data_IF_212130882226
#
_entry.id   IF_212130882226
#
_cell.length_a   1.000
_cell.length_b   1.000
_cell.length_c   1.000
_cell.angle_alpha   90.00
_cell.angle_beta   90.00
_cell.angle_gamma   90.00
#
_symmetry.space_group_name_H-M   'P 1'
#
loop_
_entity.id
_entity.type
_entity.pdbx_description
1 polymer ?
#
# COMPACT_ATOMS: atom_id res chain seq x y z
N UNK A 1 34.09 -0.96 4.58
CA UNK A 1 33.58 -2.39 5.44
C UNK A 1 35.19 -3.18 5.65
N UNK A 2 36.25 -2.79 4.89
CA UNK A 2 37.09 -4.42 5.51
C UNK A 2 37.47 -3.73 7.04
N UNK A 3 37.69 -2.86 7.85
CA UNK A 3 37.46 -2.48 8.96
C UNK A 3 36.44 -3.02 9.97
N UNK A 4 34.98 -3.24 8.86
CA UNK A 4 34.26 -3.79 9.95
C UNK A 4 33.54 -5.18 9.32
N UNK A 5 34.56 -5.61 8.69
CA UNK A 5 34.21 -6.84 8.31
C UNK A 5 32.84 -7.40 7.75
N UNK A 6 32.64 -6.18 6.84
CA UNK A 6 31.18 -6.52 5.98
C UNK A 6 31.72 -6.89 4.68
N UNK A 7 31.29 -8.07 3.99
CA UNK A 7 31.13 -9.47 3.39
C UNK A 7 30.91 -9.06 1.99
N UNK A 8 29.49 -8.52 2.16
CA UNK A 8 27.87 -8.26 1.26
C UNK A 8 27.37 -6.80 1.58
N UNK A 9 27.28 -6.58 0.83
CA UNK A 9 25.88 -5.31 1.22
C UNK A 9 24.97 -5.77 0.11
N UNK A 10 23.59 -5.71 0.29
CA UNK A 10 22.78 -5.56 -0.54
C UNK A 10 21.41 -4.61 -0.14
N UNK A 11 21.41 -3.65 -1.68
CA UNK A 11 20.74 -2.37 -1.13
C UNK A 11 19.48 -2.38 -2.40
N UNK A 12 18.30 -2.37 -1.88
CA UNK A 12 16.82 -2.21 -2.61
C UNK A 12 17.07 -0.61 -2.71
N UNK A 13 16.66 -0.19 -4.40
CA UNK A 13 16.11 0.46 -4.73
C UNK A 13 15.26 1.44 -4.50
N UNK A 14 14.76 2.40 -4.36
CA UNK A 14 13.66 3.27 -4.28
C UNK A 14 12.98 3.20 -6.09
N UNK A 15 11.53 2.58 -5.90
CA UNK A 15 10.99 2.30 -7.40
C UNK A 15 10.89 3.53 -8.59
N UNK A 16 10.26 4.44 -7.70
CA UNK A 16 10.15 5.45 -8.08
C UNK A 16 10.69 7.17 -8.47
N UNK A 17 12.26 6.62 -7.91
CA UNK A 17 13.71 7.34 -7.71
C UNK A 17 14.59 7.75 -8.66
N UNK A 18 14.72 5.85 -9.53
CA UNK A 18 15.71 6.05 -10.71
C UNK A 18 16.86 6.39 -9.65
N UNK A 19 16.97 6.30 -8.20
CA UNK A 19 18.19 6.39 -7.13
C UNK A 19 19.36 5.17 -7.39
N UNK A 20 19.10 4.33 -7.97
CA UNK A 20 19.60 3.60 -8.57
C UNK A 20 21.04 3.84 -9.89
N UNK A 21 20.56 4.48 -10.74
CA UNK A 21 21.44 5.28 -11.08
C UNK A 21 22.86 5.27 -11.25
N UNK A 22 23.28 6.10 -10.07
CA UNK A 22 24.09 6.86 -9.25
C UNK A 22 24.99 5.70 -8.92
N UNK A 23 24.12 4.67 -8.49
CA UNK A 23 25.13 3.75 -7.77
C UNK A 23 25.78 2.74 -8.69
N UNK A 24 24.82 2.20 -9.84
CA UNK A 24 24.64 1.38 -10.62
C UNK A 24 26.24 1.06 -11.49
N UNK A 25 27.19 1.77 -11.11
CA UNK A 25 28.53 1.83 -12.13
C UNK A 25 29.45 1.39 -11.67
N UNK A 26 29.29 1.39 -10.32
CA UNK A 26 30.00 0.61 -9.23
C UNK A 26 29.49 -0.62 -8.32
N UNK A 27 28.33 -0.87 -8.82
CA UNK A 27 27.74 -2.52 -8.37
C UNK A 27 26.68 -3.41 -9.19
N UNK A 28 27.11 -4.61 -9.12
CA UNK A 28 25.78 -5.30 -9.60
C UNK A 28 24.01 -5.31 -9.53
N UNK A 29 23.81 -4.40 -10.10
CA UNK A 29 22.88 -4.17 -9.90
C UNK A 29 21.98 -5.13 -11.05
N UNK A 30 20.71 -5.42 -10.68
CA UNK A 30 19.67 -6.74 -10.98
C UNK A 30 18.39 -6.08 -10.90
N UNK A 31 17.85 -5.74 -12.31
CA UNK A 31 16.18 -6.03 -11.89
C UNK A 31 15.69 -6.51 -11.47
N UNK A 32 14.40 -6.70 -10.76
CA UNK A 32 14.18 -7.53 -10.07
C UNK A 32 12.41 -7.85 -10.45
N UNK A 33 12.08 -6.98 -10.41
CA UNK A 33 10.14 -6.71 -10.83
C UNK A 33 9.56 -5.51 -11.37
N UNK A 34 8.59 -5.59 -11.75
CA UNK A 34 7.80 -4.01 -11.44
C UNK A 34 7.12 -3.87 -10.51
N UNK A 35 6.70 -2.72 -10.22
CA UNK A 35 5.85 -2.02 -8.97
C UNK A 35 4.67 -1.03 -10.18
N UNK A 36 3.63 -1.21 -9.30
CA UNK A 36 3.10 0.17 -9.81
C UNK A 36 2.78 1.06 -9.13
N UNK A 37 2.00 2.13 -9.32
CA UNK A 37 2.20 3.75 -8.85
C UNK A 37 0.69 3.74 -9.53
N UNK A 38 0.28 4.96 -8.59
CA UNK A 38 -0.87 5.82 -9.25
C UNK A 38 -0.17 7.39 -8.99
N UNK A 39 -0.49 7.87 -10.25
CA UNK A 39 -0.64 9.55 -10.29
C UNK A 39 -1.48 10.06 -9.39
N UNK A 40 -0.86 10.67 -8.70
CA UNK A 40 -2.26 11.28 -7.76
C UNK A 40 -2.14 13.25 -7.94
N UNK A 41 -1.40 13.22 -8.85
CA UNK A 41 -1.54 14.66 -8.80
C UNK A 41 -3.17 15.40 -8.98
N UNK A 42 -3.82 15.14 -9.57
CA UNK A 42 -4.98 15.59 -9.44
C UNK A 42 -6.52 14.26 -9.48
N UNK A 43 -7.38 14.58 -8.81
CA UNK A 43 -8.48 13.33 -8.68
C UNK A 43 -9.07 13.02 -10.52
N UNK A 44 -8.96 13.83 -11.20
CA UNK A 44 -9.45 13.85 -12.58
C UNK A 44 -8.42 12.53 -13.42
N UNK A 45 -7.36 12.81 -12.99
CA UNK A 45 -5.67 12.05 -13.48
C UNK A 45 -6.20 10.41 -12.69
N UNK A 46 -5.93 9.82 -11.08
CA UNK A 46 -6.77 9.48 -10.78
C UNK A 46 -7.57 8.40 -11.24
N UNK A 47 -8.95 9.04 -11.80
CA UNK A 47 -9.99 8.25 -12.78
C UNK A 47 -9.80 8.02 -14.06
N UNK A 48 -8.95 9.27 -14.38
CA UNK A 48 -8.66 8.84 -16.04
C UNK A 48 -7.52 7.45 -16.34
N UNK A 49 -6.41 7.14 -15.39
CA UNK A 49 -5.94 6.03 -15.13
C UNK A 49 -5.82 4.87 -14.70
N UNK A 50 -7.18 4.76 -13.74
CA UNK A 50 -8.05 3.55 -13.58
C UNK A 50 -8.62 2.98 -14.53
N UNK A 51 -8.35 1.39 -14.34
CA UNK A 51 -9.33 0.54 -15.38
C UNK A 51 -10.91 0.71 -15.04
N UNK A 52 -11.89 0.69 -16.16
CA UNK A 52 -13.05 0.40 -16.46
C UNK A 52 -13.78 0.00 -15.25
N UNK A 53 -13.33 -1.47 -15.14
CA UNK A 53 -13.57 -2.34 -14.01
C UNK A 53 -13.17 -2.31 -12.28
N UNK A 54 -11.99 -1.36 -12.41
CA UNK A 54 -11.65 -0.75 -11.32
C UNK A 54 -12.78 -0.08 -10.58
N UNK A 55 -12.89 1.05 -11.51
CA UNK A 55 -13.91 2.26 -11.33
C UNK A 55 -15.64 1.96 -10.87
N UNK A 56 -15.83 0.69 -11.40
CA UNK A 56 -16.79 0.10 -11.42
C UNK A 56 -16.93 -0.52 -9.67
N UNK A 57 -15.98 -1.61 -9.63
CA UNK A 57 -15.76 -1.38 -7.88
C UNK A 57 -15.98 -0.80 -7.25
N UNK A 58 -15.27 0.74 -7.22
CA UNK A 58 -15.30 1.74 -6.71
C UNK A 58 -16.66 2.21 -6.05
N UNK A 59 -17.06 2.08 -7.62
CA UNK A 59 -18.87 2.96 -7.37
C UNK A 59 -19.69 1.63 -6.50
N UNK A 60 -19.56 0.55 -7.05
CA UNK A 60 -20.25 -0.86 -6.00
C UNK A 60 -19.91 -0.58 -4.46
N UNK A 61 -18.86 0.13 -4.39
CA UNK A 61 -18.48 -0.60 -2.76
C UNK A 61 -19.23 0.62 -2.33
N UNK A 62 -19.17 1.97 -2.37
CA UNK A 62 -19.61 2.98 -2.32
C UNK A 62 -21.14 3.14 -2.41
N UNK A 63 -21.58 2.39 -3.57
CA UNK A 63 -23.50 1.92 -3.10
C UNK A 63 -23.86 1.43 -2.34
N UNK A 64 -22.45 -0.06 -1.68
CA UNK A 64 -23.18 -0.90 -0.79
C UNK A 64 -22.99 0.03 0.71
N UNK A 65 -22.70 0.83 0.66
CA UNK A 65 -22.43 1.87 2.15
C UNK A 65 -21.39 1.87 2.45
N UNK A 66 -20.20 1.23 1.82
CA UNK A 66 -18.89 1.45 2.61
C UNK A 66 -18.27 2.91 2.30
N UNK A 67 -18.04 2.64 3.56
CA UNK A 67 -17.18 4.56 3.76
C UNK A 67 -15.87 3.90 3.81
N UNK A 68 -14.57 5.41 3.81
CA UNK A 68 -13.31 4.88 4.20
C UNK A 68 -13.07 6.09 5.14
N UNK A 69 -12.44 5.76 6.54
CA UNK A 69 -12.20 6.64 7.58
C UNK A 69 -10.33 6.73 7.47
N UNK A 70 -10.13 7.81 7.95
CA UNK A 70 -8.67 8.44 8.36
C UNK A 70 -8.07 8.29 9.62
N UNK A 71 -7.64 7.20 10.01
CA UNK A 71 -7.05 7.14 11.51
C UNK A 71 -5.52 6.96 11.69
N UNK A 72 -5.02 7.34 12.59
CA UNK A 72 -3.74 8.14 13.26
C UNK A 72 -3.52 6.45 13.50
N UNK A 73 -1.93 6.04 13.63
CA UNK A 73 -1.25 4.70 13.75
C UNK A 73 -1.75 4.29 15.02
N UNK A 74 -1.91 4.91 16.29
CA UNK A 74 -2.34 4.48 17.54
C UNK A 74 -3.84 4.14 17.51
N UNK A 75 -4.42 3.64 17.14
CA UNK A 75 -6.12 2.84 16.45
C UNK A 75 -5.37 1.87 15.39
N UNK A 76 -4.33 1.08 15.73
CA UNK A 76 -3.90 0.21 14.60
C UNK A 76 -4.42 -1.48 14.98
N UNK A 77 -5.29 -1.50 16.84
CA UNK A 77 -5.69 -3.02 16.61
C UNK A 77 -6.87 -3.67 15.97
N UNK A 78 -7.68 -2.72 15.43
CA UNK A 78 -8.52 -3.50 14.48
C UNK A 78 -7.68 -3.69 12.86
N UNK A 79 -7.13 -2.66 13.04
CA UNK A 79 -6.26 -3.23 11.73
C UNK A 79 -5.52 -4.53 11.77
N UNK A 80 -4.86 -5.28 13.41
CA UNK A 80 -4.23 -6.08 12.97
C UNK A 80 -5.11 -7.25 13.33
N UNK A 81 -5.83 -7.47 13.58
CA UNK A 81 -6.99 -8.06 13.30
C UNK A 81 -7.49 -8.36 11.94
N UNK A 82 -7.69 -7.72 11.03
CA UNK A 82 -7.85 -8.11 9.59
C UNK A 82 -6.57 -8.42 9.06
N UNK A 83 -5.34 -8.00 9.58
CA UNK A 83 -4.32 -8.18 8.77
C UNK A 83 -3.73 -10.03 9.09
N UNK A 84 -3.86 -10.09 10.65
CA UNK A 84 -3.82 -11.59 11.13
C UNK A 84 -4.81 -12.94 9.88
N UNK A 85 -5.58 -12.38 9.68
CA UNK A 85 -7.10 -12.89 8.45
C UNK A 85 -6.77 -13.01 7.81
N UNK A 86 -5.79 -12.06 6.84
CA UNK A 86 -5.45 -11.95 5.50
C UNK A 86 -4.21 -12.95 5.81
N UNK A 87 -2.98 -12.92 6.27
CA UNK A 87 -1.79 -13.79 6.49
C UNK A 87 -2.06 -15.36 6.91
N UNK A 88 -3.52 -15.44 7.70
CA UNK A 88 -3.57 -16.85 7.70
C UNK A 88 -4.29 -17.67 6.50
N UNK A 89 -5.02 -16.86 5.77
CA UNK A 89 -5.49 -17.14 4.58
C UNK A 89 -4.47 -17.50 3.44
N UNK A 90 -3.42 -16.74 3.67
CA UNK A 90 -2.42 -16.67 2.34
C UNK A 90 -0.95 -17.80 2.82
N UNK A 91 -1.19 -18.52 4.07
CA UNK A 91 0.24 -19.41 4.46
C UNK A 91 0.93 -18.19 4.25
N UNK A 92 1.18 -17.00 4.81
CA UNK A 92 2.27 -16.12 4.31
C UNK A 92 3.33 -16.48 5.39
N UNK A 93 4.56 -16.64 4.85
CA UNK A 93 5.87 -16.85 5.65
C UNK A 93 5.96 -16.14 6.92
N UNK A 94 6.46 -16.66 8.44
CA UNK A 94 7.08 -15.83 9.02
C UNK A 94 7.23 -14.50 9.09
N UNK A 95 7.89 -14.17 8.10
CA UNK A 95 8.92 -12.71 7.70
C UNK A 95 7.33 -12.01 7.52
N UNK A 96 6.39 -11.83 7.39
CA UNK A 96 5.41 -11.33 7.59
C UNK A 96 4.18 -11.22 8.41
N UNK A 97 4.72 -11.84 9.62
CA UNK A 97 4.20 -12.09 10.85
C UNK A 97 4.97 -10.60 11.68
N UNK A 98 4.22 -9.42 12.04
CA UNK A 98 4.16 -8.23 12.64
C UNK A 98 4.04 -8.36 14.35
N UNK A 99 4.27 -8.76 14.80
CA UNK A 99 4.29 -8.24 16.62
C UNK A 99 4.01 -6.67 16.18
N UNK A 100 3.20 -7.06 17.85
CA UNK A 100 2.40 -5.15 18.24
C UNK A 100 3.42 -4.52 18.64
N UNK A 101 4.75 -5.04 19.21
CA UNK A 101 5.92 -3.91 19.13
C UNK A 101 6.38 -2.80 17.77
N UNK A 102 6.06 -3.64 16.70
CA UNK A 102 6.18 -3.13 15.35
C UNK A 102 5.16 -1.93 15.13
N UNK A 103 3.82 -2.54 15.40
CA UNK A 103 3.09 -1.14 15.15
C UNK A 103 3.11 0.09 16.54
N UNK A 104 3.46 -0.44 17.49
CA UNK A 104 3.72 0.50 18.65
C UNK A 104 4.67 1.84 18.02
N UNK A 105 5.91 1.02 17.62
CA UNK A 105 7.17 1.73 17.18
C UNK A 105 6.44 2.78 15.76
N UNK A 106 5.80 1.97 14.94
CA UNK A 106 5.32 3.15 13.92
C UNK A 106 4.26 4.52 14.47
N UNK A 107 3.58 3.76 15.76
CA UNK A 107 2.35 4.90 15.98
C UNK A 107 3.13 5.98 16.98
N UNK A 108 4.69 5.65 17.91
CA UNK A 108 5.45 6.67 18.25
C UNK A 108 6.12 7.10 17.33
N UNK A 109 7.25 6.83 16.52
CA UNK A 109 8.14 7.17 15.72
C UNK A 109 7.57 7.80 14.42
N UNK A 110 6.53 7.41 13.62
CA UNK A 110 6.28 7.79 12.44
C UNK A 110 4.65 8.29 12.41
N UNK A 111 4.23 9.20 13.75
CA UNK A 111 2.84 9.42 13.31
C UNK A 111 2.64 10.39 12.50
N UNK A 112 4.02 11.02 12.17
CA UNK A 112 3.96 12.64 11.18
C UNK A 112 4.39 11.90 10.11
N UNK A 113 4.43 10.63 9.57
CA UNK A 113 4.86 9.76 8.46
C UNK A 113 4.27 8.34 7.65
N UNK A 114 2.95 8.04 9.16
CA UNK A 114 2.31 7.34 8.59
C UNK A 114 0.89 7.27 9.33
N UNK A 115 -0.12 6.83 8.87
CA UNK A 115 -1.87 6.81 8.92
C UNK A 115 -2.59 5.18 8.50
N UNK A 116 -3.78 5.27 9.09
CA UNK A 116 -4.08 3.99 8.83
C UNK A 116 -5.62 4.74 8.21
N UNK A 117 -5.83 3.77 7.04
CA UNK A 117 -7.84 4.28 6.76
C UNK A 117 -7.80 2.33 6.57
N UNK A 118 -8.97 2.36 7.32
CA UNK A 118 -10.37 1.81 7.04
C UNK A 118 -11.46 1.93 6.22
N UNK A 119 -11.88 0.88 5.47
CA UNK A 119 -12.66 0.90 5.02
C UNK A 119 -13.55 0.15 6.18
N UNK A 120 -14.91 1.01 6.04
CA UNK A 120 -15.97 0.62 7.14
C UNK A 120 -17.60 0.26 6.67
N UNK A 121 -18.43 -0.73 7.07
CA UNK A 121 -19.57 -0.95 6.48
C UNK A 121 -20.17 -0.58 7.94
N UNK A 122 -21.36 -0.12 8.67
CA UNK A 122 -21.94 0.33 9.34
C UNK A 122 -20.86 0.68 10.85
N UNK A 123 -19.62 1.45 10.43
CA UNK A 123 -19.37 1.72 11.50
C UNK A 123 -17.92 0.51 11.66
N UNK A 124 -17.82 -0.83 11.70
CA UNK A 124 -17.19 -1.81 11.54
C UNK A 124 -16.22 -1.81 10.55
N UNK A 125 -15.22 -1.89 10.99
CA UNK A 125 -13.39 -1.81 9.53
C UNK A 125 -13.73 -3.37 9.03
N UNK A 126 -13.99 -3.53 8.12
CA UNK A 126 -13.84 -4.57 7.02
C UNK A 126 -12.51 -4.46 6.26
N UNK A 127 -11.99 -3.70 6.08
CA UNK A 127 -10.76 -3.54 5.47
C UNK A 127 -10.06 -2.30 6.26
N UNK A 128 -8.47 -2.68 6.15
CA UNK A 128 -7.64 -1.69 6.44
C UNK A 128 -6.49 -1.78 5.95
N UNK A 129 -5.86 -0.50 5.51
CA UNK A 129 -4.60 -0.49 5.09
C UNK A 129 -3.51 0.50 5.68
N UNK A 130 -2.28 0.65 6.00
CA UNK A 130 -1.32 1.61 6.46
C UNK A 130 -0.75 1.90 5.44
N UNK A 131 -0.51 3.32 5.58
CA UNK A 131 0.17 4.15 4.29
C UNK A 131 1.62 4.48 4.66
N UNK A 132 2.78 5.07 4.38
CA UNK A 132 3.76 5.77 4.71
C UNK A 132 3.59 7.48 3.71
N UNK A 133 3.66 8.18 4.13
CA UNK A 133 4.56 9.85 3.28
C UNK A 133 5.16 10.45 3.47
N UNK A 134 6.01 10.77 2.55
CA UNK A 134 7.13 11.68 2.82
C UNK A 134 7.29 12.29 1.29
N UNK A 135 7.79 13.77 1.71
CA UNK A 135 8.40 14.23 0.08
C UNK A 135 7.28 14.69 -0.99
N UNK A 136 6.03 14.47 -0.73
CA UNK A 136 5.28 14.57 -1.97
C UNK A 136 4.87 12.99 -2.88
N UNK A 137 5.68 11.98 -1.65
CA UNK A 137 5.48 10.44 -2.35
C UNK A 137 4.78 9.48 -1.32
N UNK A 138 3.36 9.10 -1.28
CA UNK A 138 2.75 7.79 -0.47
C UNK A 138 3.28 6.54 -0.81
N UNK A 139 3.27 5.67 -0.08
CA UNK A 139 3.01 4.26 -0.15
C UNK A 139 2.25 2.95 0.81
N UNK A 140 1.60 2.77 -0.16
CA UNK A 140 0.88 1.76 0.20
C UNK A 140 1.35 0.01 1.24
N UNK A 141 1.84 0.27 1.93
CA UNK A 141 2.37 -0.52 3.44
C UNK A 141 2.12 -2.01 3.38
N UNK A 142 0.87 -2.01 4.32
CA UNK A 142 0.59 -2.98 4.93
C UNK A 142 -1.20 -2.94 4.23
N UNK A 143 -1.68 -3.86 4.43
CA UNK A 143 -3.12 -4.20 4.13
C UNK A 143 -3.78 -5.52 4.84
N UNK A 144 -4.80 -5.59 5.13
CA UNK A 144 -5.87 -6.66 5.85
C UNK A 144 -7.21 -6.27 5.48
N UNK A 145 -7.78 -7.09 5.12
CA UNK A 145 -9.65 -7.60 4.93
C UNK A 145 -10.19 -8.75 5.49
N UNK A 146 -11.19 -8.25 5.60
CA UNK A 146 -12.11 -9.48 5.87
C UNK A 146 -12.95 -10.13 4.64
N UNK A 147 -12.55 -11.47 4.87
CA UNK A 147 -12.65 -12.83 3.74
C UNK A 147 -14.70 -12.66 3.64
N UNK A 148 -15.25 -12.26 4.74
CA UNK A 148 -16.54 -11.95 4.08
C UNK A 148 -17.30 -11.24 3.51
N UNK A 149 -16.76 -9.89 3.55
CA UNK A 149 -16.83 -8.74 2.63
C UNK A 149 -16.14 -8.51 1.30
N UNK A 150 -15.34 -9.55 0.78
CA UNK A 150 -14.64 -9.13 -0.13
C UNK A 150 -15.56 -8.79 -1.49
N UNK A 151 -16.58 -9.10 -1.65
CA UNK A 151 -17.53 -8.95 -2.35
C UNK A 151 -18.22 -7.12 -2.52
N UNK A 152 -17.82 -7.11 -1.62
CA UNK A 152 -18.19 -5.37 -1.46
C UNK A 152 -16.94 -4.45 -1.86
N UNK A 153 -16.04 -4.67 -2.41
CA UNK A 153 -14.81 -4.26 -2.97
C UNK A 153 -14.51 -3.34 -1.78
N UNK A 154 -14.49 -3.43 -0.82
CA UNK A 154 -13.82 -2.30 0.30
C UNK A 154 -12.51 -2.08 -0.10
N UNK A 155 -11.23 -2.81 -0.60
CA UNK A 155 -9.94 -2.31 -0.21
C UNK A 155 -10.41 -1.60 -2.04
N UNK A 156 -10.88 -1.42 -2.90
CA UNK A 156 -10.82 -1.18 -4.13
C UNK A 156 -10.56 0.85 -4.14
N UNK A 157 -12.05 0.63 -3.21
CA UNK A 157 -12.45 2.29 -2.64
C UNK A 157 -11.41 2.77 -1.75
N UNK A 158 -10.99 1.67 -0.73
CA UNK A 158 -9.85 2.17 0.16
C UNK A 158 -8.32 2.90 -0.22
N UNK A 159 -8.02 2.27 -1.91
CA UNK A 159 -6.84 2.82 -1.98
C UNK A 159 -7.28 3.85 -3.42
N UNK A 160 -8.40 3.88 -3.42
CA UNK A 160 -9.05 5.39 -4.64
C UNK A 160 -9.01 6.18 -3.21
N UNK A 161 -9.71 6.23 -2.19
CA UNK A 161 -9.55 7.36 -1.27
C UNK A 161 -8.43 7.59 -0.53
N UNK A 162 -7.55 6.60 -0.93
CA UNK A 162 -6.28 7.13 -0.57
C UNK A 162 -5.27 7.93 -1.78
N UNK A 163 -5.67 7.35 -3.26
CA UNK A 163 -5.19 8.73 -3.47
C UNK A 163 -5.33 9.89 -3.81
N UNK A 164 -6.99 9.99 -3.76
CA UNK A 164 -7.76 11.21 -3.23
C UNK A 164 -7.22 12.06 -2.21
N UNK A 165 -6.95 11.57 -0.83
CA UNK A 165 -5.97 12.12 -0.55
C UNK A 165 -4.94 12.62 -0.30
N UNK A 166 -4.26 11.67 -1.06
CA UNK A 166 -2.69 12.24 -1.67
C UNK A 166 -2.71 13.47 -2.03
N UNK A 167 -4.09 13.63 -3.38
CA UNK A 167 -3.87 14.42 -4.38
C UNK A 167 -4.31 15.80 -3.65
N UNK A 168 -4.93 15.77 -2.48
CA UNK A 168 -5.41 16.79 -1.54
C UNK A 168 -4.29 17.27 -0.16
N UNK A 169 -3.38 16.07 -0.40
CA UNK A 169 -2.01 16.96 0.41
C UNK A 169 -0.93 17.01 -0.40
N UNK A 170 -0.75 17.45 -1.55
CA UNK A 170 0.54 17.58 -1.83
C UNK A 170 1.12 16.10 -2.26
N UNK A 171 0.84 15.18 -2.28
CA UNK A 171 1.81 13.52 -2.95
C UNK A 171 1.44 13.53 -4.85
N UNK A 172 1.97 13.73 -5.04
CA UNK A 172 2.01 13.17 -6.59
C UNK A 172 2.25 11.78 -6.88
N UNK A 173 2.52 10.66 -6.02
CA UNK A 173 2.58 9.67 -6.53
C UNK A 173 2.32 8.98 -5.65
N UNK A 174 1.31 7.74 -5.50
CA UNK A 174 0.86 6.46 -4.67
C UNK A 174 1.34 5.64 -5.13
N UNK A 175 2.42 5.10 -4.68
CA UNK A 175 3.34 3.55 -4.83
C UNK A 175 2.24 2.38 -3.97
N UNK A 176 1.47 1.70 -4.75
CA UNK A 176 1.10 0.46 -4.42
C UNK A 176 1.89 -0.35 -4.53
N UNK A 177 3.24 -0.91 -4.54
CA UNK A 177 4.35 -1.94 -4.82
C UNK A 177 4.18 -2.61 -6.00
N UNK A 178 4.45 -4.23 -5.59
CA UNK A 178 4.49 -5.43 -7.05
C UNK A 178 3.32 -6.38 -6.51
N UNK A 179 3.71 -7.59 -7.25
CA UNK A 179 3.22 -8.58 -6.60
C UNK A 179 4.38 -9.43 -5.57
N UNK A 180 3.95 -10.59 -5.21
CA UNK A 180 4.62 -12.04 -4.64
C UNK A 180 5.27 -11.97 -5.70
N UNK A 181 4.82 -12.90 -6.65
CA UNK A 181 5.81 -13.38 -8.01
C UNK A 181 5.32 -12.56 -9.25
N UNK A 182 5.56 -12.60 -10.25
CA UNK A 182 5.55 -12.16 -11.42
C UNK A 182 3.99 -12.18 -12.42
N UNK A 183 3.60 -11.43 -12.43
CA UNK A 183 2.04 -11.36 -12.86
C UNK A 183 0.85 -12.26 -11.87
N UNK A 184 1.41 -12.34 -10.70
CA UNK A 184 0.49 -12.86 -9.75
C UNK A 184 -0.93 -11.67 -9.53
N UNK A 185 -1.75 -12.43 -9.03
CA UNK A 185 -2.88 -11.82 -9.12
C UNK A 185 -2.90 -10.68 -7.99
N UNK A 186 -2.24 -10.44 -7.05
CA UNK A 186 -1.99 -8.99 -6.39
C UNK A 186 -1.20 -8.44 -7.47
N UNK A 187 -0.16 -8.62 -8.20
CA UNK A 187 0.03 -7.80 -9.29
C UNK A 187 -1.24 -7.19 -10.40
N UNK A 188 -2.00 -7.89 -10.07
CA UNK A 188 -3.05 -8.27 -11.57
C UNK A 188 -4.29 -7.18 -11.16
N UNK A 189 -4.04 -7.04 -9.67
CA UNK A 189 -4.84 -6.47 -8.84
C UNK A 189 -4.60 -4.70 -8.80
N UNK A 190 -3.52 -4.44 -8.25
CA UNK A 190 -2.33 -3.53 -8.24
C UNK A 190 -2.57 -2.89 -9.73
N UNK A 191 -2.49 -3.22 -10.83
CA UNK A 191 -2.35 -2.66 -12.25
C UNK A 191 -4.13 -2.21 -12.34
N UNK A 192 -4.61 -2.39 -12.46
CA UNK A 192 -6.27 -1.78 -12.41
C UNK A 192 -6.54 -0.02 -11.68
N UNK A 193 -5.42 0.19 -11.02
CA UNK A 193 -5.46 1.32 -10.72
C UNK A 193 -4.80 2.08 -11.30
N UNK A 194 -3.48 1.72 -12.34
CA UNK A 194 -3.20 2.68 -13.39
C UNK A 194 -2.85 1.69 -14.21
N UNK A 195 -3.23 2.11 -15.80
CA UNK A 195 -3.56 1.14 -16.89
C UNK A 195 -2.27 1.41 -17.62
N UNK A 196 -1.26 2.52 -17.26
CA UNK A 196 -0.34 3.14 -18.25
C UNK A 196 1.50 2.24 -17.54
#
# INVERSE_FOLDING_TARGET
>A
CLEQRIVTQFLRYHPLLDNHAAVSPMTDTRYLRDTIYMDTASPELILANMDSKNRNMVRKAQRSGVTVRKAPMSEYAPFLELYRQTMDKHSAEDYYTFGTSYFDYLSEQLSDHAFLLYAELEETPISGAIFFHTNGSMHYHLAGSDAAYRSLAAGNLLLYEAALWGAAHGVSRLHLGGGMAPDDSLFGFKKQFNKY
#
